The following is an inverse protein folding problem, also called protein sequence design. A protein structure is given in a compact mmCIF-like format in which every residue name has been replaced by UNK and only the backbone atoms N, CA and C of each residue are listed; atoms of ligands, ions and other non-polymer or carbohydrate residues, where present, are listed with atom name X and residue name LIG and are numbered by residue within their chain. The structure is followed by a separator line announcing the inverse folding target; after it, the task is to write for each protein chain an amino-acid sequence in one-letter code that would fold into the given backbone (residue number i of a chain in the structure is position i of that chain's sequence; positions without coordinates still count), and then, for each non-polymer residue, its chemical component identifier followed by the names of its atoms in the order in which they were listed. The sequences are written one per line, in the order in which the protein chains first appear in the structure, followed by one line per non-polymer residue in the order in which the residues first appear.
data_IF_794964139127
#
_entry.id   IF_794964139127
#
_cell.length_a   1.000
_cell.length_b   1.000
_cell.length_c   1.000
_cell.angle_alpha   90.00
_cell.angle_beta   90.00
_cell.angle_gamma   90.00
#
_symmetry.space_group_name_H-M   'P 1'
#
loop_
_entity.id
_entity.type
_entity.pdbx_description
1 polymer ?
#
# COMPACT_ATOMS: atom_id res chain seq x y z
N UNK A 1 -44.18 2.52 -1.79
CA UNK A 1 -43.90 3.19 -2.00
C UNK A 1 -43.49 4.61 -1.86
N UNK A 2 -42.19 4.86 -1.54
CA UNK A 2 -41.29 5.04 -2.80
C UNK A 2 -40.88 6.12 -3.34
N UNK A 3 -39.79 6.55 -2.35
CA UNK A 3 -39.11 7.82 -2.71
C UNK A 3 -37.99 7.93 -3.74
N UNK A 4 -37.66 8.35 -4.76
CA UNK A 4 -36.40 8.61 -5.43
C UNK A 4 -35.64 9.35 -4.97
N UNK A 5 -34.55 9.50 -4.63
CA UNK A 5 -32.95 9.96 -4.82
C UNK A 5 -32.69 9.36 -6.07
N UNK A 6 -31.71 10.64 -7.02
CA UNK A 6 -30.62 10.93 -7.87
C UNK A 6 -31.40 11.08 -9.33
N UNK A 7 -30.62 12.62 -9.52
CA UNK A 7 -30.53 13.32 -10.95
C UNK A 7 -29.25 14.00 -10.82
N UNK A 8 -28.02 14.07 -10.92
CA UNK A 8 -27.42 14.74 -11.71
C UNK A 8 -26.26 14.22 -12.20
N UNK A 9 -25.72 14.19 -13.55
CA UNK A 9 -25.04 13.89 -14.44
C UNK A 9 -24.74 15.13 -15.44
N UNK A 10 -23.48 15.53 -15.84
CA UNK A 10 -23.38 16.43 -17.53
C UNK A 10 -23.34 17.78 -16.55
N UNK A 11 -22.26 18.55 -18.05
CA UNK A 11 -21.16 18.35 -19.23
C UNK A 11 -19.91 19.46 -18.89
N UNK A 12 -19.29 18.98 -19.19
CA UNK A 12 -18.74 19.91 -19.90
C UNK A 12 -17.20 19.29 -21.79
N UNK A 13 -17.47 19.64 -23.14
CA UNK A 13 -17.32 19.51 -23.60
C UNK A 13 -15.92 19.86 -24.69
N UNK A 14 -15.53 18.97 -25.83
CA UNK A 14 -14.36 19.38 -26.57
C UNK A 14 -13.92 20.26 -27.36
N UNK A 15 -12.38 20.67 -27.78
CA UNK A 15 -12.03 21.35 -29.02
C UNK A 15 -10.31 20.65 -28.88
N UNK A 16 -9.88 19.98 -29.76
CA UNK A 16 -9.20 20.29 -31.39
C UNK A 16 -8.22 20.80 -31.43
N UNK A 17 -7.26 19.77 -32.48
CA UNK A 17 -5.64 19.78 -32.83
C UNK A 17 -5.70 20.82 -34.22
N UNK A 18 -4.81 21.63 -33.36
CA UNK A 18 -3.26 22.40 -34.11
C UNK A 18 -2.33 22.61 -33.34
N UNK A 19 -1.83 21.79 -32.76
CA UNK A 19 -0.61 22.03 -32.26
C UNK A 19 0.55 20.92 -32.52
N UNK A 20 0.88 19.83 -33.40
CA UNK A 20 1.59 19.33 -33.91
C UNK A 20 2.71 18.98 -34.39
N UNK A 21 3.11 20.51 -34.59
CA UNK A 21 4.34 20.83 -35.48
C UNK A 21 5.37 21.31 -34.66
N UNK A 22 5.16 22.15 -33.72
CA UNK A 22 6.29 22.65 -32.12
C UNK A 22 6.19 21.91 -31.90
N UNK A 23 5.81 20.43 -31.33
CA UNK A 23 6.04 19.76 -30.40
C UNK A 23 7.29 19.09 -30.12
N UNK A 24 8.23 18.94 -31.62
CA UNK A 24 9.05 17.94 -31.42
C UNK A 24 10.46 18.27 -30.67
N UNK A 25 10.55 20.16 -31.08
CA UNK A 25 11.15 20.74 -30.46
C UNK A 25 11.34 21.08 -29.22
N UNK A 26 10.28 21.42 -28.48
CA UNK A 26 9.73 21.45 -27.31
C UNK A 26 10.14 20.49 -26.78
N UNK A 27 9.98 18.95 -27.12
CA UNK A 27 10.03 17.51 -26.58
C UNK A 27 11.43 17.56 -25.93
N UNK A 28 12.41 17.71 -27.12
CA UNK A 28 14.15 17.63 -26.29
C UNK A 28 14.48 18.52 -25.14
N UNK A 29 13.77 19.86 -25.23
CA UNK A 29 14.15 20.68 -24.57
C UNK A 29 13.37 20.49 -22.94
N UNK A 30 11.88 19.76 -23.27
CA UNK A 30 11.39 19.05 -22.20
C UNK A 30 11.76 17.73 -21.69
N UNK A 31 12.66 17.13 -21.85
CA UNK A 31 13.42 15.71 -22.11
C UNK A 31 14.71 16.27 -20.87
N UNK A 32 15.06 17.26 -21.27
CA UNK A 32 16.55 17.66 -20.55
C UNK A 32 16.24 18.53 -19.49
N UNK A 33 15.04 19.40 -19.63
CA UNK A 33 14.34 19.72 -18.24
C UNK A 33 13.53 18.92 -17.16
N UNK A 34 12.79 18.19 -17.83
CA UNK A 34 12.55 17.12 -16.75
C UNK A 34 13.63 15.97 -16.18
N UNK A 35 14.71 15.57 -16.81
CA UNK A 35 15.83 15.03 -16.20
C UNK A 35 16.53 16.22 -14.82
N UNK A 36 16.56 17.06 -14.94
CA UNK A 36 17.25 18.17 -14.45
C UNK A 36 16.18 18.71 -13.10
N UNK A 37 14.80 18.28 -13.79
CA UNK A 37 13.37 18.75 -13.02
C UNK A 37 13.59 17.16 -11.70
N UNK A 38 13.79 15.70 -12.28
CA UNK A 38 13.56 14.60 -11.39
C UNK A 38 14.98 14.55 -10.63
N UNK A 39 16.35 14.90 -10.98
CA UNK A 39 17.09 15.40 -9.85
C UNK A 39 16.82 16.40 -8.74
N UNK A 40 16.42 17.24 -9.46
CA UNK A 40 15.71 18.35 -8.10
C UNK A 40 14.20 18.09 -7.26
N UNK A 41 13.83 17.08 -7.69
CA UNK A 41 12.47 16.54 -7.54
C UNK A 41 12.87 15.71 -5.83
N UNK A 42 13.91 14.69 -6.28
CA UNK A 42 14.87 14.22 -5.71
C UNK A 42 15.17 14.53 -4.43
N UNK A 43 15.99 15.50 -4.18
CA UNK A 43 16.03 16.13 -3.08
C UNK A 43 14.94 17.24 -2.43
N UNK A 44 13.55 17.07 -3.19
CA UNK A 44 12.55 17.61 -2.20
C UNK A 44 11.68 16.22 -2.23
N UNK A 45 11.75 14.97 -2.36
CA UNK A 45 11.50 13.80 -1.57
C UNK A 45 11.38 12.97 -0.38
N UNK A 46 12.94 13.82 0.33
CA UNK A 46 13.49 13.34 1.60
C UNK A 46 13.84 14.67 2.34
N UNK A 47 13.38 14.36 3.50
CA UNK A 47 13.69 15.24 4.52
C UNK A 47 15.23 15.18 4.60
N UNK A 48 16.17 16.48 5.41
CA UNK A 48 17.45 16.51 4.80
C UNK A 48 18.07 15.22 5.59
N UNK A 49 17.73 14.73 7.19
CA UNK A 49 18.20 13.77 7.46
C UNK A 49 17.97 12.44 6.37
N UNK A 50 17.30 12.10 6.33
CA UNK A 50 17.23 10.96 4.90
C UNK A 50 18.28 10.91 3.88
N UNK A 51 18.37 12.37 3.35
CA UNK A 51 19.68 12.04 1.98
C UNK A 51 20.84 11.63 2.88
N UNK A 52 21.04 11.73 3.76
CA UNK A 52 22.15 11.80 4.52
C UNK A 52 22.66 10.37 4.79
N UNK A 53 21.65 9.44 4.94
CA UNK A 53 21.62 8.64 5.13
C UNK A 53 21.48 7.29 3.18
N UNK A 54 20.36 7.73 2.49
CA UNK A 54 20.39 7.74 1.22
C UNK A 54 21.92 8.01 0.56
N UNK A 55 22.34 8.65 1.10
CA UNK A 55 23.68 8.61 -0.03
C UNK A 55 24.29 7.81 0.37
N UNK A 56 24.82 7.40 1.87
CA UNK A 56 25.78 6.37 2.02
C UNK A 56 25.61 4.67 1.65
N UNK A 57 23.95 4.70 1.24
CA UNK A 57 23.39 3.46 0.55
C UNK A 57 24.09 3.49 -0.39
N UNK A 58 23.92 4.47 -1.70
CA UNK A 58 23.74 4.53 -2.91
C UNK A 58 25.18 4.08 -3.66
N UNK A 59 26.13 4.01 -2.89
CA UNK A 59 27.22 3.83 -3.54
C UNK A 59 27.67 2.16 -2.96
N UNK A 60 27.15 1.47 -2.46
CA UNK A 60 27.48 0.06 -2.12
C UNK A 60 27.06 -0.82 -2.20
N UNK A 61 25.70 -1.21 -2.96
CA UNK A 61 24.42 -1.96 -3.43
C UNK A 61 24.15 -2.33 -4.77
N UNK A 62 24.02 -3.67 -5.03
CA UNK A 62 22.75 -4.02 -6.39
C UNK A 62 21.10 -3.35 -6.28
N UNK A 63 20.71 -2.93 -7.10
CA UNK A 63 19.23 -2.38 -7.58
C UNK A 63 18.35 -3.66 -6.80
N UNK A 64 17.32 -3.25 -5.70
CA UNK A 64 16.65 -3.96 -6.06
C UNK A 64 15.59 -4.51 -6.89
N UNK A 65 15.20 -5.65 -6.62
CA UNK A 65 14.79 -6.50 -7.53
C UNK A 65 12.95 -6.55 -7.37
N UNK A 66 11.82 -6.11 -8.51
CA UNK A 66 10.52 -6.13 -7.94
C UNK A 66 10.11 -7.21 -8.69
N UNK A 67 9.23 -7.96 -7.94
CA UNK A 67 8.13 -8.97 -9.17
C UNK A 67 7.46 -8.59 -10.05
N UNK A 68 7.31 -9.20 -11.24
CA UNK A 68 6.26 -8.91 -12.26
C UNK A 68 4.86 -9.23 -11.78
N UNK A 69 4.09 -8.60 -11.96
CA UNK A 69 2.90 -8.58 -11.23
C UNK A 69 2.36 -9.94 -11.87
N UNK A 70 2.24 -10.48 -13.05
CA UNK A 70 2.04 -11.57 -13.71
C UNK A 70 2.78 -12.79 -13.27
N UNK A 71 3.87 -12.50 -12.17
CA UNK A 71 4.80 -13.87 -11.92
C UNK A 71 3.70 -14.24 -10.73
N UNK A 72 4.74 -15.56 -9.77
CA UNK A 72 4.01 -15.91 -9.05
C UNK A 72 5.30 -15.76 -7.37
N UNK A 73 5.65 -14.49 -6.93
CA UNK A 73 6.41 -14.52 -5.89
C UNK A 73 6.06 -15.04 -4.87
N UNK A 74 7.40 -15.75 -4.48
CA UNK A 74 6.99 -16.43 -3.03
C UNK A 74 6.19 -18.41 -3.26
N UNK A 75 5.96 -18.18 -4.47
CA UNK A 75 4.69 -19.28 -5.00
C UNK A 75 3.27 -18.98 -5.51
N UNK A 76 2.91 -17.53 -4.85
CA UNK A 76 1.60 -16.71 -5.00
C UNK A 76 1.20 -15.73 -6.14
N UNK A 77 0.12 -15.35 -6.33
CA UNK A 77 -0.15 -14.76 -6.85
C UNK A 77 0.36 -12.90 -5.70
N UNK A 78 -0.21 -11.76 -6.89
CA UNK A 78 -0.22 -10.49 -5.81
C UNK A 78 -1.56 -10.54 -5.01
N UNK A 79 -2.55 -11.20 -5.88
CA UNK A 79 -3.95 -10.75 -4.82
C UNK A 79 -4.01 -11.70 -3.84
N UNK A 80 -3.05 -12.97 -3.58
CA UNK A 80 -3.02 -13.55 -2.62
C UNK A 80 -2.42 -13.27 -1.74
N UNK A 81 -0.92 -12.85 -2.17
CA UNK A 81 -0.10 -11.60 -1.21
C UNK A 81 -1.18 -10.29 -0.17
N UNK A 82 -1.86 -9.97 -1.01
CA UNK A 82 -2.71 -8.91 -0.38
C UNK A 82 -3.86 -9.44 0.52
N UNK A 83 -4.20 -10.43 0.67
CA UNK A 83 -5.12 -11.51 1.13
C UNK A 83 -4.33 -11.63 2.84
N UNK A 84 -2.92 -12.12 2.33
CA UNK A 84 -2.58 -12.63 4.02
C UNK A 84 -2.33 -11.07 4.45
N UNK A 85 -1.36 -10.26 3.39
CA UNK A 85 -1.10 -8.91 4.25
C UNK A 85 -2.29 -8.34 4.85
N UNK A 86 -3.62 -8.19 4.53
CA UNK A 86 -4.64 -7.73 5.44
C UNK A 86 -5.10 -9.00 6.58
N UNK A 87 -4.65 -9.66 6.41
CA UNK A 87 -5.07 -11.12 7.66
C UNK A 87 -4.28 -10.89 8.60
N UNK A 88 -2.75 -10.75 8.16
CA UNK A 88 -1.40 -10.46 9.06
C UNK A 88 -1.98 -8.98 9.62
N UNK A 89 -1.84 -7.54 8.92
CA UNK A 89 -2.35 -6.64 9.73
C UNK A 89 -3.85 -6.80 10.52
N UNK A 90 -4.68 -7.05 10.15
CA UNK A 90 -5.95 -7.28 11.45
C UNK A 90 -5.89 -7.89 11.98
N UNK A 91 -4.84 -9.35 12.14
CA UNK A 91 -4.42 -10.35 13.21
C UNK A 91 -3.92 -9.49 14.32
N UNK A 92 -2.67 -8.27 13.98
CA UNK A 92 -2.25 -7.64 15.40
C UNK A 92 -3.22 -7.67 16.17
N UNK A 93 -2.94 -7.23 17.42
CA UNK A 93 -3.58 -6.76 18.24
C UNK A 93 -3.40 -5.26 18.59
N UNK A 94 -4.27 -4.38 18.82
CA UNK A 94 -4.22 -3.16 18.46
C UNK A 94 -2.99 -2.46 18.77
N UNK A 95 -3.02 -2.52 20.16
CA UNK A 95 -1.82 -1.93 21.22
C UNK A 95 -0.54 -1.96 20.25
N UNK A 96 -0.03 -3.35 19.59
CA UNK A 96 1.27 -3.43 19.06
C UNK A 96 0.80 -3.35 17.73
N UNK A 97 0.02 -2.85 16.92
CA UNK A 97 -0.11 -3.19 16.13
C UNK A 97 0.17 -2.16 14.71
N UNK A 98 0.97 -2.69 13.70
CA UNK A 98 2.08 -2.05 13.09
C UNK A 98 1.17 -0.88 11.94
N UNK A 99 0.42 -1.30 11.86
CA UNK A 99 -0.96 0.62 11.72
C UNK A 99 -0.52 1.20 11.54
N UNK A 100 -0.89 1.86 13.02
CA UNK A 100 -0.45 2.57 14.34
C UNK A 100 0.97 2.83 14.62
N UNK A 101 1.95 2.33 14.57
CA UNK A 101 3.50 2.32 14.78
C UNK A 101 3.83 3.22 14.34
N UNK A 102 4.17 4.40 14.62
CA UNK A 102 4.93 5.64 14.17
C UNK A 102 6.60 5.25 13.98
N UNK A 103 7.41 4.43 14.96
CA UNK A 103 8.03 4.08 14.83
C UNK A 103 9.52 2.91 14.24
N UNK A 104 8.57 1.92 14.35
CA UNK A 104 8.87 0.99 13.77
C UNK A 104 9.26 -0.46 14.62
N UNK A 105 8.70 0.00 16.09
CA UNK A 105 9.12 -1.22 17.34
C UNK A 105 8.35 -2.51 16.95
N UNK A 106 7.41 -2.32 16.33
CA UNK A 106 6.43 -3.83 15.96
C UNK A 106 6.43 -4.31 14.70
N UNK A 107 7.55 -4.00 13.61
CA UNK A 107 7.57 -4.31 12.49
C UNK A 107 8.05 -5.94 12.02
N UNK A 108 7.81 -6.95 13.11
CA UNK A 108 8.22 -7.97 13.66
C UNK A 108 7.02 -9.11 14.04
N UNK A 109 6.24 -8.51 14.80
CA UNK A 109 4.80 -8.61 15.03
C UNK A 109 4.31 -9.76 13.77
N UNK A 110 3.87 -10.96 14.55
CA UNK A 110 2.83 -11.78 13.85
C UNK A 110 3.50 -11.94 12.34
N UNK A 111 4.74 -12.17 12.01
CA UNK A 111 5.87 -12.53 10.72
C UNK A 111 5.61 -14.24 10.58
N UNK A 112 5.23 -14.69 9.52
CA UNK A 112 5.14 -16.55 9.64
C UNK A 112 5.77 -16.80 8.61
N UNK A 113 6.12 -16.17 7.19
CA UNK A 113 6.35 -16.60 6.52
C UNK A 113 7.68 -16.12 5.48
N UNK A 114 8.56 -16.59 4.39
CA UNK A 114 9.68 -15.77 3.62
C UNK A 114 9.14 -14.93 3.06
N UNK A 115 8.34 -14.62 3.24
CA UNK A 115 7.55 -13.13 2.76
C UNK A 115 7.52 -12.03 3.98
N UNK A 116 8.36 -10.85 4.61
CA UNK A 116 7.84 -10.28 5.87
C UNK A 116 7.14 -8.93 5.02
N UNK A 117 6.35 -8.87 5.99
CA UNK A 117 5.05 -7.90 5.51
C UNK A 117 5.60 -6.23 6.31
N UNK A 118 5.25 -5.12 5.53
CA UNK A 118 5.29 -4.34 5.94
C UNK A 118 4.18 -3.32 5.63
N UNK A 119 4.21 -2.00 6.78
CA UNK A 119 2.69 -1.24 6.77
C UNK A 119 3.32 0.03 6.24
N UNK A 120 1.75 0.93 5.77
CA UNK A 120 1.29 1.78 5.33
C UNK A 120 1.50 2.28 7.06
N UNK A 121 0.52 3.64 6.95
CA UNK A 121 0.07 4.07 8.51
C UNK A 121 -1.39 4.08 8.17
N UNK A 122 -2.40 4.10 8.75
CA UNK A 122 -3.70 4.11 9.43
C UNK A 122 -4.27 5.54 9.88
N UNK A 123 -5.12 6.24 8.57
CA UNK A 123 -5.90 7.44 9.14
C UNK A 123 -6.68 7.35 9.42
N UNK A 124 -7.51 8.09 10.53
CA UNK A 124 -8.65 8.14 10.58
C UNK A 124 -9.34 9.12 10.03
N UNK A 125 -10.59 9.64 9.56
CA UNK A 125 -11.31 11.20 9.93
C UNK A 125 -10.76 11.89 10.60
N UNK A 126 -10.13 13.08 10.54
CA UNK A 126 -9.98 14.27 11.60
C UNK A 126 -8.35 14.11 11.90
N UNK A 127 -8.01 12.81 11.14
CA UNK A 127 -6.57 12.86 11.37
C UNK A 127 -5.71 13.69 10.07
N UNK A 128 -4.61 14.17 10.47
CA UNK A 128 -4.05 14.90 9.57
C UNK A 128 -2.51 13.75 8.94
N UNK A 129 -2.64 13.80 7.88
CA UNK A 129 -1.38 12.36 7.54
C UNK A 129 -0.21 13.42 7.07
N UNK A 130 0.68 12.70 7.73
CA UNK A 130 1.82 13.07 8.30
C UNK A 130 2.84 12.21 7.56
N UNK A 131 4.25 12.55 7.40
CA UNK A 131 5.30 11.59 7.17
C UNK A 131 5.85 10.59 8.43
N UNK A 132 5.71 9.67 8.64
CA UNK A 132 6.18 8.21 9.17
C UNK A 132 7.73 7.73 8.58
N UNK A 133 8.41 7.91 9.90
CA UNK A 133 9.81 6.86 9.76
C UNK A 133 9.92 6.03 10.72
N UNK A 134 10.16 4.53 10.32
CA UNK A 134 10.48 3.49 10.65
C UNK A 134 11.47 3.09 10.75
N UNK A 135 12.13 2.54 11.94
CA UNK A 135 13.51 1.78 12.14
C UNK A 135 13.18 -0.09 12.49
N UNK A 136 13.52 -0.67 11.67
CA UNK A 136 13.00 -2.39 11.24
C UNK A 136 14.21 -3.05 11.16
N UNK A 137 14.34 -4.58 12.07
CA UNK A 137 15.59 -5.32 11.41
C UNK A 137 14.33 -6.26 10.85
N UNK A 138 15.16 -7.06 10.16
CA UNK A 138 14.42 -8.34 9.45
C UNK A 138 15.79 -9.21 9.38
N UNK A 139 15.21 -10.10 9.22
CA UNK A 139 15.99 -11.89 8.72
C UNK A 139 16.37 -11.33 7.24
N UNK A 140 17.59 -11.96 7.01
CA UNK A 140 18.34 -12.79 5.57
C UNK A 140 17.52 -13.16 4.84
N UNK A 141 17.64 -12.99 3.42
CA UNK A 141 16.37 -13.97 2.52
C UNK A 141 15.33 -13.98 2.89
N UNK A 142 14.35 -12.85 3.49
CA UNK A 142 12.73 -12.39 3.42
C UNK A 142 12.70 -11.18 2.28
N UNK A 143 11.36 -12.01 1.66
CA UNK A 143 10.70 -11.16 0.70
C UNK A 143 10.35 -10.12 1.42
N UNK A 144 9.80 -8.94 0.66
CA UNK A 144 9.08 -7.96 1.57
C UNK A 144 7.89 -7.22 0.40
N UNK A 145 7.15 -7.52 1.25
CA UNK A 145 5.40 -7.75 0.50
C UNK A 145 4.55 -6.13 1.42
N UNK A 146 4.64 -5.39 0.84
CA UNK A 146 3.54 -3.84 1.39
C UNK A 146 2.70 -3.37 0.34
N UNK A 147 1.71 -2.75 0.76
CA UNK A 147 1.03 -1.51 0.37
C UNK A 147 1.63 -0.45 0.01
N UNK A 148 1.47 0.13 -1.24
CA UNK A 148 1.68 1.77 -1.16
C UNK A 148 0.34 2.43 -0.95
N UNK A 149 -1.02 1.80 -1.86
CA UNK A 149 -2.07 2.66 -1.33
C UNK A 149 -3.08 1.52 -1.52
N UNK A 150 -4.12 1.27 -0.65
CA UNK A 150 -4.90 -0.24 -0.34
C UNK A 150 -6.25 0.48 0.24
N UNK A 151 -7.32 -0.57 -0.08
CA UNK A 151 -8.50 -0.31 0.91
C UNK A 151 -9.20 -1.68 0.93
N UNK A 152 -10.23 -2.27 1.76
CA UNK A 152 -10.67 -3.15 1.88
C UNK A 152 -12.32 -3.45 2.26
N UNK A 153 -13.02 -3.84 1.80
CA UNK A 153 -14.63 -3.65 2.50
C UNK A 153 -14.56 -5.46 2.91
N UNK A 154 -15.09 -5.62 4.79
CA UNK A 154 -15.67 -6.48 5.07
C UNK A 154 -17.34 -6.43 5.16
N UNK A 155 -18.14 -7.83 4.92
CA UNK A 155 -18.88 -7.95 5.66
C UNK A 155 -19.19 -8.99 6.54
N UNK A 156 -20.07 -8.27 8.23
CA UNK A 156 -19.98 -9.06 9.06
C UNK A 156 -20.73 -10.21 8.86
N UNK A 157 -21.15 -11.72 10.11
CA UNK A 157 -21.43 -12.85 9.53
C UNK A 157 -23.05 -12.17 9.83
N UNK A 158 -23.47 -11.22 10.42
CA UNK A 158 -25.30 -10.81 10.57
C UNK A 158 -25.65 -10.01 9.03
N UNK A 159 -24.31 -9.30 8.55
CA UNK A 159 -25.04 -8.46 7.49
C UNK A 159 -25.93 -9.43 6.50
N UNK A 160 -26.96 -8.39 5.72
CA UNK A 160 -27.76 -8.92 4.91
C UNK A 160 -27.18 -9.82 3.64
N UNK A 161 -27.83 -10.50 3.21
CA UNK A 161 -27.35 -11.65 1.84
C UNK A 161 -26.79 -10.45 1.14
N UNK A 162 -27.43 -9.46 0.29
CA UNK A 162 -27.03 -8.80 -0.35
C UNK A 162 -25.75 -8.36 -0.42
N UNK A 163 -25.28 -7.85 0.61
CA UNK A 163 -24.35 -6.87 1.39
C UNK A 163 -22.82 -8.18 1.22
N UNK A 164 -23.11 -9.24 1.55
CA UNK A 164 -22.75 -10.60 1.56
C UNK A 164 -22.01 -11.05 0.12
N UNK A 165 -22.62 -10.66 -1.10
CA UNK A 165 -22.24 -11.60 -2.31
C UNK A 165 -21.01 -10.28 -3.23
N UNK A 166 -19.98 -11.01 -3.84
CA UNK A 166 -18.49 -10.61 -4.23
C UNK A 166 -18.95 -9.56 -4.80
N UNK A 167 -19.87 -9.09 -5.99
CA UNK A 167 -20.20 -7.81 -6.61
C UNK A 167 -20.27 -6.66 -5.31
N UNK A 168 -21.29 -7.04 -4.86
CA UNK A 168 -21.20 -6.06 -3.39
C UNK A 168 -19.68 -5.69 -3.00
N UNK A 169 -19.05 -6.35 -2.17
CA UNK A 169 -17.78 -6.34 -1.78
C UNK A 169 -16.77 -5.73 -2.90
N UNK A 170 -16.30 -6.32 -4.02
CA UNK A 170 -15.70 -5.42 -4.53
C UNK A 170 -16.48 -4.06 -5.27
N UNK A 171 -17.58 -3.98 -5.36
CA UNK A 171 -17.83 -3.01 -5.42
C UNK A 171 -17.38 -1.27 -4.22
N UNK A 172 -17.34 -1.82 -3.31
CA UNK A 172 -17.16 -0.82 -2.23
C UNK A 172 -15.73 -1.10 -1.69
N UNK A 173 -14.89 -2.58 -1.77
CA UNK A 173 -13.13 -2.34 -1.80
C UNK A 173 -12.67 -1.55 -3.03
N UNK A 174 -13.44 -1.22 -4.07
CA UNK A 174 -12.91 -0.62 -5.58
C UNK A 174 -12.23 0.69 -5.01
N UNK A 175 -10.85 0.76 -5.53
CA UNK A 175 -10.31 2.19 -5.96
C UNK A 175 -11.20 3.12 -6.12
N UNK A 176 -11.32 4.00 -5.19
CA UNK A 176 -12.42 5.52 -5.77
C UNK A 176 -11.53 6.26 -6.58
N UNK A 177 -10.32 6.44 -6.50
CA UNK A 177 -9.24 7.44 -7.36
C UNK A 177 -7.96 6.24 -7.57
N UNK A 178 -7.46 6.56 -9.21
CA UNK A 178 -6.27 6.15 -9.35
C UNK A 178 -5.32 6.52 -8.45
N UNK A 179 -4.14 5.22 -8.47
CA UNK A 179 -3.27 5.46 -7.29
C UNK A 179 -2.39 6.21 -7.74
N UNK A 180 -1.55 7.38 -7.36
CA UNK A 180 -0.43 8.11 -7.86
C UNK A 180 0.93 7.52 -6.62
N UNK A 181 1.80 6.79 -7.10
CA UNK A 181 3.00 6.78 -6.15
C UNK A 181 4.40 6.58 -6.87
N UNK A 182 5.08 7.57 -5.91
CA UNK A 182 6.77 7.45 -6.14
C UNK A 182 7.13 6.56 -4.94
N UNK A 183 8.10 5.76 -5.47
CA UNK A 183 8.84 4.49 -4.35
C UNK A 183 10.14 4.47 -4.83
N UNK A 184 11.42 4.87 -3.92
CA UNK A 184 12.43 4.98 -3.72
C UNK A 184 13.13 3.52 -2.74
N UNK A 185 13.71 2.90 -3.63
CA UNK A 185 14.67 1.93 -2.58
C UNK A 185 16.18 2.09 -2.82
N UNK A 186 17.27 1.86 -1.74
CA UNK A 186 18.40 2.28 -1.68
C UNK A 186 18.20 3.57 -2.80
N UNK A 187 17.87 4.63 -3.12
CA UNK A 187 17.80 5.54 -3.43
C UNK A 187 17.45 5.10 -5.39
N UNK A 188 17.18 3.96 -5.59
CA UNK A 188 16.53 3.70 -6.81
C UNK A 188 14.92 3.62 -7.17
N UNK A 189 14.89 4.40 -7.87
CA UNK A 189 13.15 5.15 -8.03
C UNK A 189 12.40 3.92 -8.74
N UNK A 190 11.53 2.88 -8.25
CA UNK A 190 10.88 2.22 -9.25
C UNK A 190 9.84 2.66 -10.16
N UNK A 191 10.28 2.27 -11.09
CA UNK A 191 9.01 3.12 -12.28
C UNK A 191 7.60 2.73 -12.34
N UNK A 192 6.92 3.39 -12.49
CA UNK A 192 5.40 3.03 -12.95
C UNK A 192 5.15 1.95 -12.10
N UNK A 193 5.26 2.33 -10.29
CA UNK A 193 4.48 1.64 -9.24
C UNK A 193 3.25 1.39 -9.82
N UNK A 194 1.72 2.09 -9.85
CA UNK A 194 1.02 2.11 -10.18
C UNK A 194 0.24 0.86 -10.77
N UNK A 195 1.11 0.35 -11.42
CA UNK A 195 1.12 -1.22 -12.61
C UNK A 195 0.62 -2.70 -11.56
N UNK A 196 1.30 -2.30 -10.58
CA UNK A 196 1.33 -3.24 -9.24
C UNK A 196 0.10 -3.61 -8.67
N UNK A 197 -1.25 -3.37 -9.26
CA UNK A 197 -2.54 -3.37 -9.00
C UNK A 197 -3.00 -4.64 -8.34
N UNK A 198 -4.05 -4.88 -7.51
CA UNK A 198 -4.88 -6.06 -7.32
C UNK A 198 -6.30 -5.74 -7.83
N UNK A 199 -6.80 -4.92 -8.77
CA UNK A 199 -7.88 -4.03 -9.33
C UNK A 199 -7.94 -5.38 -10.32
N UNK A 200 -9.53 -4.93 -10.85
CA UNK A 200 -9.92 -6.06 -11.64
C UNK A 200 -9.09 -6.29 -12.85
N UNK A 201 -8.36 -5.35 -13.53
CA UNK A 201 -7.04 -5.88 -14.52
C UNK A 201 -6.02 -6.00 -13.89
N UNK A 202 -5.36 -6.24 -12.73
CA UNK A 202 -4.81 -6.63 -12.14
C UNK A 202 -4.80 -7.56 -11.62
N UNK A 203 -3.73 -7.83 -10.83
CA UNK A 203 -3.96 -9.44 -9.66
C UNK A 203 -4.95 -9.61 -8.88
N UNK A 204 -6.16 -9.63 -9.28
CA UNK A 204 -7.25 -9.91 -8.49
C UNK A 204 -7.12 -10.62 -7.29
N UNK A 205 -7.30 -10.50 -6.08
CA UNK A 205 -7.44 -11.16 -4.93
C UNK A 205 -8.67 -12.09 -4.73
N UNK A 206 -8.73 -13.75 -4.42
CA UNK A 206 -9.80 -14.13 -4.10
C UNK A 206 -10.33 -13.49 -2.65
N UNK A 207 -11.63 -13.81 -2.57
CA UNK A 207 -12.08 -13.16 -1.54
C UNK A 207 -11.91 -13.99 -0.48
N UNK A 208 -11.83 -13.44 0.92
CA UNK A 208 -11.15 -13.74 1.90
C UNK A 208 -11.97 -13.87 3.42
N UNK A 209 -11.04 -14.24 4.71
CA UNK A 209 -11.71 -14.15 5.74
C UNK A 209 -10.71 -13.46 6.85
N UNK A 210 -10.93 -12.45 7.62
CA UNK A 210 -9.89 -12.63 8.73
C UNK A 210 -10.57 -12.50 10.19
N UNK A 211 -10.07 -13.34 11.01
CA UNK A 211 -10.05 -13.69 12.21
C UNK A 211 -9.42 -12.55 13.18
N UNK A 212 -10.02 -11.67 13.47
CA UNK A 212 -9.94 -10.87 14.22
C UNK A 212 -8.97 -11.16 16.27
N UNK A 213 -8.31 -10.64 16.70
CA UNK A 213 -7.99 -10.60 17.54
C UNK A 213 -9.06 -9.68 18.80
N UNK A 214 -9.43 -10.16 20.30
CA UNK A 214 -10.32 -9.71 21.00
C UNK A 214 -9.94 -7.97 20.92
N UNK A 215 -8.64 -7.51 21.13
CA UNK A 215 -8.24 -6.16 21.43
C UNK A 215 -7.81 -5.90 19.88
N UNK A 216 -9.09 -5.75 18.99
CA UNK A 216 -8.44 -5.63 17.61
C UNK A 216 -8.55 -3.72 17.17
N UNK A 217 -8.02 -3.70 16.27
CA UNK A 217 -8.05 -2.03 15.51
C UNK A 217 -9.36 -1.10 15.18
N UNK A 218 -10.69 -1.87 15.72
CA UNK A 218 -11.65 -1.39 15.11
C UNK A 218 -12.76 -1.25 16.79
N UNK A 219 -11.56 -1.40 18.15
CA UNK A 219 -12.79 -1.33 19.45
C UNK A 219 -13.69 -1.81 19.80
N UNK A 220 -14.16 -2.84 18.82
CA UNK A 220 -15.23 -3.83 18.81
C UNK A 220 -14.94 -5.19 19.60
N UNK A 221 -15.17 -4.66 20.73
CA UNK A 221 -15.27 -5.79 22.35
C UNK A 221 -16.69 -6.71 21.76
N UNK A 222 -16.57 -7.85 22.18
CA UNK A 222 -17.48 -8.92 22.30
C UNK A 222 -18.36 -8.61 23.44
N UNK A 223 -19.07 -7.14 24.31
CA UNK A 223 -19.56 -7.24 25.27
C UNK A 223 -21.42 -7.07 24.71
N UNK A 224 -22.26 -7.29 25.65
CA UNK A 224 -23.48 -7.27 25.50
C UNK A 224 -23.95 -5.89 25.32
N UNK A 225 -24.75 -5.62 23.97
CA UNK A 225 -25.29 -4.36 23.72
C UNK A 225 -24.79 -2.91 23.36
N UNK A 226 -23.48 -3.33 22.63
CA UNK A 226 -23.29 -2.29 21.83
C UNK A 226 -23.20 -2.39 20.14
N UNK A 227 -23.60 -0.61 20.08
CA UNK A 227 -23.37 -0.42 18.67
C UNK A 227 -21.70 -0.73 17.98
N UNK A 228 -21.11 -1.79 17.17
CA UNK A 228 -19.72 -1.50 16.53
C UNK A 228 -19.53 -3.62 16.98
N UNK A 229 -19.97 -3.92 17.48
CA UNK A 229 -20.11 -5.42 17.70
C UNK A 229 -19.86 -5.99 16.47
N UNK A 230 -18.31 -6.82 16.55
CA UNK A 230 -18.33 -7.75 15.10
C UNK A 230 -18.39 -9.02 15.47
N UNK A 231 -19.47 -9.60 14.96
CA UNK A 231 -19.64 -11.67 15.11
C UNK A 231 -18.69 -12.21 15.19
N UNK A 232 -18.50 -12.95 16.18
CA UNK A 232 -17.02 -13.98 16.18
C UNK A 232 -16.10 -13.30 16.19
N UNK A 233 -16.18 -12.31 16.27
CA UNK A 233 -14.23 -11.47 15.57
C UNK A 233 -13.97 -11.85 14.24
N UNK A 234 -15.53 -12.16 13.59
CA UNK A 234 -15.00 -12.70 11.78
C UNK A 234 -15.56 -11.45 11.20
N UNK A 235 -14.70 -11.33 10.22
CA UNK A 235 -14.48 -9.96 9.06
C UNK A 235 -14.67 -11.33 7.77
N UNK A 236 -16.23 -11.53 7.36
CA UNK A 236 -16.46 -12.36 6.32
C UNK A 236 -17.47 -12.30 5.82
N UNK A 237 -17.72 -12.59 4.39
CA UNK A 237 -16.59 -12.32 3.55
C UNK A 237 -15.87 -10.79 3.25
N UNK A 238 -14.26 -10.68 2.72
CA UNK A 238 -13.62 -9.24 2.89
C UNK A 238 -13.23 -9.48 1.29
N UNK A 239 -13.30 -8.29 0.74
CA UNK A 239 -12.78 -7.95 -0.64
C UNK A 239 -11.35 -6.86 -0.28
N UNK A 240 -10.42 -6.95 -1.29
CA UNK A 240 -9.56 -5.64 -1.18
C UNK A 240 -8.99 -5.51 -2.38
N UNK A 241 -8.97 -3.96 -2.71
CA UNK A 241 -8.18 -3.48 -4.03
C UNK A 241 -6.90 -2.45 -3.67
N UNK A 242 -5.91 -2.48 -3.87
CA UNK A 242 -5.01 -1.47 -3.94
C UNK A 242 -3.74 -1.91 -5.12
N UNK A 243 -2.59 -1.21 -4.70
CA UNK A 243 -1.02 -0.93 -5.64
C UNK A 243 -0.42 -1.69 -4.41
N UNK A 244 -0.03 -2.72 -4.58
CA UNK A 244 1.19 -3.64 -4.24
C UNK A 244 2.44 -3.49 -4.41
N UNK A 245 3.94 -3.66 -3.80
CA UNK A 245 5.11 -4.43 -4.15
C UNK A 245 5.30 -5.66 -3.46
N UNK A 246 5.93 -6.54 -4.47
CA UNK A 246 6.73 -7.73 -3.76
C UNK A 246 8.43 -7.31 -4.43
N UNK A 247 9.48 -7.39 -3.74
CA UNK A 247 10.45 -7.09 -3.10
C UNK A 247 11.39 -8.31 -2.99
N UNK A 248 12.33 -8.83 -4.05
CA UNK A 248 13.25 -9.90 -3.52
C UNK A 248 13.90 -9.85 -2.59
N UNK A 249 14.83 -10.82 -2.28
CA UNK A 249 14.95 -10.50 -0.75
C UNK A 249 16.39 -9.64 -0.71
N UNK A 250 16.55 -8.45 0.07
CA UNK A 250 17.37 -7.82 -0.39
C UNK A 250 18.61 -8.19 0.12
N UNK A 251 19.72 -7.58 0.16
CA UNK A 251 21.51 -8.24 0.61
C UNK A 251 21.26 -8.17 1.94
N UNK A 252 22.53 -8.14 3.02
CA UNK A 252 22.67 -7.93 4.09
C UNK A 252 22.45 -6.61 4.32
N UNK A 253 22.65 -6.10 5.69
CA UNK A 253 23.14 -5.05 6.23
C UNK A 253 21.84 -3.75 5.98
N UNK A 254 21.89 -2.19 6.31
CA UNK A 254 21.27 -1.20 6.17
C UNK A 254 20.36 -0.82 4.76
N UNK A 255 19.28 -0.84 4.81
CA UNK A 255 18.62 -0.56 3.22
C UNK A 255 17.44 0.95 3.83
N UNK A 256 17.34 1.43 2.65
CA UNK A 256 16.30 2.59 2.72
C UNK A 256 15.07 2.37 1.64
N UNK A 257 13.66 2.10 2.20
CA UNK A 257 12.32 2.31 1.32
C UNK A 257 11.78 3.55 1.52
N UNK A 258 11.30 4.18 0.37
CA UNK A 258 10.39 5.24 0.83
C UNK A 258 9.30 5.27 -0.33
N UNK A 259 8.64 5.39 0.35
CA UNK A 259 7.45 5.80 -0.28
C UNK A 259 6.11 6.77 -0.28
N UNK A 260 5.96 7.65 -1.21
CA UNK A 260 4.41 8.49 -1.12
C UNK A 260 3.62 7.93 -2.15
N UNK A 261 1.98 7.91 -1.65
CA UNK A 261 1.09 7.70 -2.52
C UNK A 261 -0.46 8.51 -2.21
N UNK A 262 -0.87 8.34 -3.36
CA UNK A 262 -2.32 8.82 -3.05
C UNK A 262 -3.34 8.43 -3.77
N UNK A 263 -4.44 8.58 -3.02
CA UNK A 263 -5.67 8.29 -4.01
C UNK A 263 -6.01 6.83 -3.75
N UNK A 264 -6.78 5.53 -4.28
CA UNK A 264 -7.08 4.66 -3.96
C UNK A 264 -9.05 5.18 -3.21
N UNK A 265 -8.57 5.74 -1.93
CA UNK A 265 -9.52 6.71 -1.24
C UNK A 265 -9.39 8.39 -1.39
N UNK A 266 -10.54 8.80 -1.38
CA UNK A 266 -10.03 10.83 -1.44
C UNK A 266 -9.64 11.11 0.09
N UNK A 267 -8.40 11.83 -0.20
CA UNK A 267 -7.48 12.71 0.95
C UNK A 267 -6.98 11.39 1.28
N UNK A 268 -6.32 10.25 1.35
CA UNK A 268 -5.51 9.21 2.08
C UNK A 268 -4.28 9.80 1.17
N UNK A 269 -3.14 9.49 2.51
CA UNK A 269 -2.32 9.75 1.60
C UNK A 269 -1.08 9.21 2.36
N UNK A 270 -0.25 8.39 1.86
CA UNK A 270 0.60 7.55 2.61
C UNK A 270 2.23 8.39 2.12
N UNK A 271 3.13 8.48 3.11
CA UNK A 271 4.58 8.84 3.03
C UNK A 271 5.45 8.20 4.22
N UNK A 272 5.74 7.14 4.01
CA UNK A 272 6.39 6.69 4.66
C UNK A 272 8.15 6.35 4.32
N UNK A 273 8.69 6.16 5.24
CA UNK A 273 10.25 5.46 5.37
C UNK A 273 10.91 4.55 6.13
N UNK A 274 11.29 3.69 5.61
CA UNK A 274 11.80 2.47 6.29
C UNK A 274 13.45 2.79 6.16
N UNK A 275 14.19 2.77 7.55
CA UNK A 275 15.41 2.02 7.47
C UNK A 275 15.27 0.59 8.21
N UNK A 276 15.72 -0.13 6.89
CA UNK A 276 15.71 -1.56 7.23
C UNK A 276 17.20 -2.14 7.69
N UNK A 277 17.41 -2.82 8.06
CA UNK A 277 18.61 -3.46 9.09
C UNK A 277 18.52 -5.14 8.42
N UNK A 278 19.16 -5.45 7.56
CA UNK A 278 18.88 -6.71 6.95
C UNK A 278 20.15 -7.80 7.28
N UNK A 279 19.54 -8.48 8.53
CA UNK A 279 20.49 -9.25 8.96
C UNK A 279 21.35 -10.32 8.05
N UNK A 280 22.80 -10.91 9.03
CA UNK A 280 23.17 -11.64 7.89
C UNK A 280 22.70 -13.30 7.50
N UNK A 281 23.41 -13.67 6.68
CA UNK A 281 22.86 -14.96 6.45
C UNK A 281 23.56 -15.67 7.32
N UNK A 282 22.34 -16.51 7.86
CA UNK A 282 22.81 -18.00 9.33
C UNK A 282 23.74 -18.75 8.84
N UNK A 283 25.34 -18.56 8.89
CA UNK A 283 26.09 -19.34 8.42
C UNK A 283 26.10 -20.85 8.85
#
# INVERSE_FOLDING_TARGET
MGAPYMTSVAKCSFASAIAAILAVAAATAALESTARAEDNAQAAFFDDGILDRVTDIRGSRGRARIAQLRTRPGGQSYGRWAVEWWQWALGVPAGSNPLFDETGENCDRRQVDDTWFLSGMIFFPGDEPHPVTRECTIPAGKALFFPLANQFFSALLDDPPEERTEEFLRSIAACQEPVQAIVEIDGFRIPRPERFSTGPDGSLSPLFNVQLPPDNIFGAEAGPGDEGKIPELVLSPSAEEGVYLYVFPLSPGDHVIHWRATGCTPGNVQDITYFLTVGDELS
#
